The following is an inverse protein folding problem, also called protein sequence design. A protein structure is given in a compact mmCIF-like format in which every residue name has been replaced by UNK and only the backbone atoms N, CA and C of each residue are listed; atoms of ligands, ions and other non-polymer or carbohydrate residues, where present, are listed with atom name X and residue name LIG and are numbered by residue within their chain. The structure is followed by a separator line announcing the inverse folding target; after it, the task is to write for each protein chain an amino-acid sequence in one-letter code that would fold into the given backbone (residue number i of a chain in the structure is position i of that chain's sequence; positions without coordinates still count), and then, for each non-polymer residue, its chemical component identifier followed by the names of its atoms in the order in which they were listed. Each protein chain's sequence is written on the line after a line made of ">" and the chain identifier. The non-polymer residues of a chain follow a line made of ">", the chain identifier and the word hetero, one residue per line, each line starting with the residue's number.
data_IF_150722127492
#
_entry.id   IF_150722127492
#
_cell.length_a   1.000
_cell.length_b   1.000
_cell.length_c   1.000
_cell.angle_alpha   90.00
_cell.angle_beta   90.00
_cell.angle_gamma   90.00
#
_symmetry.space_group_name_H-M   'P 1'
#
loop_
_entity.id
_entity.type
_entity.pdbx_description
1 polymer ?
#
# COMPACT_ATOMS: atom_id res chain seq x y z
N UNK A 1 -9.17 -12.93 -11.10
CA UNK A 1 -9.19 -12.04 -12.47
C UNK A 1 -9.05 -13.34 -13.46
N UNK A 2 -9.92 -13.37 -14.68
CA UNK A 2 -9.54 -14.06 -15.69
C UNK A 2 -8.41 -13.68 -16.67
N UNK A 3 -7.62 -14.73 -16.99
CA UNK A 3 -6.10 -14.53 -18.07
C UNK A 3 -6.21 -13.12 -19.11
N UNK A 4 -7.79 -12.99 -19.38
CA UNK A 4 -8.27 -12.31 -20.41
C UNK A 4 -8.49 -10.80 -19.63
N UNK A 5 -8.43 -10.53 -18.24
CA UNK A 5 -8.76 -9.47 -17.57
C UNK A 5 -7.53 -8.87 -17.44
N UNK A 6 -6.61 -9.96 -16.98
CA UNK A 6 -4.77 -9.23 -16.69
C UNK A 6 -4.44 -8.80 -18.08
N UNK A 7 -4.63 -9.48 -19.28
CA UNK A 7 -4.05 -8.83 -20.73
C UNK A 7 -4.68 -8.09 -21.21
N UNK A 8 -6.50 -7.76 -20.71
CA UNK A 8 -6.87 -6.56 -21.19
C UNK A 8 -6.67 -4.87 -20.19
N UNK A 9 -6.34 -5.58 -19.15
CA UNK A 9 -5.52 -4.69 -17.90
C UNK A 9 -3.86 -4.09 -18.19
N UNK A 10 -3.47 -4.99 -19.12
CA UNK A 10 -2.16 -4.32 -19.20
C UNK A 10 -2.24 -3.96 -20.75
N UNK A 11 -2.49 -3.93 -21.79
CA UNK A 11 -3.08 -3.42 -22.96
C UNK A 11 -3.64 -2.10 -22.73
N UNK A 12 -4.57 -1.76 -21.49
CA UNK A 12 -5.13 -0.95 -21.30
C UNK A 12 -4.21 0.57 -20.97
N UNK A 13 -2.95 -0.16 -19.61
CA UNK A 13 -2.08 0.27 -19.17
C UNK A 13 -0.45 0.84 -20.47
N UNK A 14 -0.61 -0.23 -21.55
CA UNK A 14 0.15 0.27 -22.31
C UNK A 14 -0.51 1.27 -23.40
N UNK A 15 -1.95 1.26 -23.58
CA UNK A 15 -1.70 2.29 -24.54
C UNK A 15 -1.99 3.58 -23.69
N UNK A 16 -2.29 3.66 -22.23
CA UNK A 16 -2.08 5.07 -21.75
C UNK A 16 -0.75 5.21 -21.67
N UNK A 17 0.31 4.58 -21.07
CA UNK A 17 1.78 5.29 -21.26
C UNK A 17 2.02 5.31 -22.65
N UNK A 18 1.48 5.23 -23.91
CA UNK A 18 2.02 5.68 -25.38
C UNK A 18 1.29 7.17 -25.54
N UNK A 19 0.18 7.06 -24.86
CA UNK A 19 -0.47 8.46 -24.93
C UNK A 19 -1.73 7.76 -26.23
N UNK A 20 -1.71 7.56 -26.95
CA UNK A 20 -2.31 7.19 -28.03
C UNK A 20 -3.20 5.59 -28.72
N UNK A 21 -4.31 5.93 -28.61
CA UNK A 21 -4.93 4.32 -28.87
C UNK A 21 -5.07 4.33 -30.35
N UNK A 22 -4.07 3.78 -31.11
CA UNK A 22 -3.67 3.47 -32.26
C UNK A 22 -4.15 2.19 -32.29
N UNK A 23 -4.68 1.71 -33.83
CA UNK A 23 -4.58 0.36 -34.12
C UNK A 23 -3.66 -0.64 -33.65
N UNK A 24 -2.75 -0.15 -34.36
CA UNK A 24 -1.23 -0.61 -33.30
C UNK A 24 -0.71 -0.84 -32.41
N UNK A 25 -0.89 0.49 -31.28
CA UNK A 25 -0.39 0.42 -29.78
C UNK A 25 -1.55 -0.31 -29.47
N UNK A 26 -2.94 -0.98 -29.94
CA UNK A 26 -3.81 -1.85 -28.69
C UNK A 26 -3.33 -3.35 -29.25
N UNK A 27 -2.91 -3.39 -30.57
CA UNK A 27 -2.71 -4.77 -31.08
C UNK A 27 -0.74 -5.32 -30.16
N UNK A 28 -0.54 -4.08 -30.17
CA UNK A 28 0.85 -4.02 -29.19
C UNK A 28 0.91 -4.31 -27.42
N UNK A 29 -0.04 -3.63 -27.01
CA UNK A 29 -0.82 -3.64 -26.12
C UNK A 29 -1.20 -5.65 -25.41
N UNK A 30 -2.10 -5.98 -26.42
CA UNK A 30 -2.77 -7.20 -26.53
C UNK A 30 -1.51 -8.02 -26.61
N UNK A 31 -0.42 -8.24 -27.66
CA UNK A 31 0.44 -8.86 -27.75
C UNK A 31 1.66 -9.22 -26.55
N UNK A 32 1.86 -8.02 -26.25
CA UNK A 32 2.82 -8.12 -25.13
C UNK A 32 2.32 -8.38 -23.44
N UNK A 33 1.03 -8.01 -23.46
CA UNK A 33 -0.28 -8.57 -22.26
C UNK A 33 -0.17 -9.99 -22.54
N UNK A 34 0.22 -10.73 -23.19
CA UNK A 34 -0.53 -12.14 -23.47
C UNK A 34 0.93 -12.67 -23.17
N UNK A 35 1.85 -12.35 -23.26
CA UNK A 35 3.23 -12.97 -23.79
C UNK A 35 3.60 -12.88 -22.28
N UNK A 36 3.27 -11.67 -21.64
CA UNK A 36 3.27 -11.32 -20.17
C UNK A 36 2.86 -12.53 -19.28
N UNK A 37 1.32 -12.45 -19.47
CA UNK A 37 0.37 -13.67 -19.11
C UNK A 37 1.23 -14.86 -19.06
N UNK A 38 1.48 -15.20 -20.16
CA UNK A 38 1.85 -16.97 -20.34
C UNK A 38 3.52 -16.73 -19.70
N UNK A 39 4.65 -16.12 -20.08
CA UNK A 39 6.02 -16.25 -19.43
C UNK A 39 5.71 -16.03 -17.57
N UNK A 40 4.94 -15.34 -17.38
CA UNK A 40 4.99 -15.01 -15.70
C UNK A 40 4.32 -15.78 -14.94
N UNK A 41 3.59 -17.07 -14.94
CA UNK A 41 2.84 -17.70 -14.42
C UNK A 41 2.07 -17.38 -13.19
N UNK A 42 3.26 -16.69 -12.31
CA UNK A 42 3.09 -15.69 -10.54
C UNK A 42 1.93 -14.44 -11.09
N UNK A 43 2.36 -13.85 -12.20
CA UNK A 43 1.17 -12.75 -12.64
C UNK A 43 -0.41 -13.94 -12.46
N UNK A 44 -0.43 -14.71 -12.60
CA UNK A 44 -1.76 -15.17 -12.22
C UNK A 44 -1.82 -15.59 -10.68
N UNK A 45 -2.30 -14.93 -9.68
CA UNK A 45 -2.28 -14.97 -8.26
C UNK A 45 -3.58 -16.07 -8.36
N UNK A 46 -3.73 -16.60 -7.88
CA UNK A 46 -4.73 -17.50 -7.24
C UNK A 46 -5.03 -16.73 -5.83
N UNK A 47 -4.42 -15.62 -5.72
CA UNK A 47 -4.63 -14.80 -4.27
C UNK A 47 -6.35 -14.59 -4.45
N UNK A 48 -7.07 -14.28 -3.42
CA UNK A 48 -8.71 -14.20 -3.37
C UNK A 48 -8.55 -12.48 -3.89
N UNK A 49 -9.19 -12.10 -4.82
CA UNK A 49 -9.29 -10.55 -5.44
C UNK A 49 -9.34 -10.03 -4.07
N UNK A 50 -8.48 -8.61 -4.64
CA UNK A 50 -9.20 -7.42 -3.67
C UNK A 50 -10.88 -6.94 -3.61
N UNK A 51 -11.30 -7.38 -3.01
CA UNK A 51 -12.67 -6.91 -2.54
C UNK A 51 -12.84 -5.00 -2.82
N UNK A 52 -12.99 -4.56 -3.45
CA UNK A 52 -12.92 -2.97 -3.89
C UNK A 52 -14.76 -2.69 -3.07
N UNK A 53 -14.84 -1.61 -1.97
CA UNK A 53 -15.67 -1.27 -1.68
C UNK A 53 -15.41 0.08 -2.61
N UNK A 54 -16.43 0.85 -3.06
CA UNK A 54 -16.20 2.04 -3.89
C UNK A 54 -16.14 3.28 -2.12
N UNK A 55 -17.41 2.86 -1.96
CA UNK A 55 -17.42 4.21 -0.81
C UNK A 55 -16.43 4.04 -0.17
N UNK A 56 -15.64 2.66 0.57
CA UNK A 56 -14.98 2.70 1.62
C UNK A 56 -13.43 2.90 0.94
N UNK A 57 -13.04 3.00 -0.73
CA UNK A 57 -11.58 2.72 -1.01
C UNK A 57 -12.18 4.88 -1.46
N UNK A 58 -13.26 5.61 -1.29
CA UNK A 58 -13.14 6.73 -1.86
C UNK A 58 -12.91 7.83 -0.50
N UNK A 59 -13.85 7.48 0.74
CA UNK A 59 -13.12 7.97 2.10
C UNK A 59 -11.68 7.57 2.71
N UNK A 60 -11.15 6.47 2.57
CA UNK A 60 -10.08 6.01 2.46
C UNK A 60 -9.20 6.92 1.58
N UNK A 61 -8.88 6.81 0.23
CA UNK A 61 -8.32 7.84 -0.25
C UNK A 61 -8.51 9.19 0.07
N UNK A 62 -9.74 9.56 -0.02
CA UNK A 62 -9.64 11.40 0.39
C UNK A 62 -8.90 11.28 1.89
N UNK A 63 -8.72 10.44 2.96
CA UNK A 63 -8.35 10.38 4.38
C UNK A 63 -6.56 10.64 3.86
N UNK A 64 -6.09 9.52 3.53
CA UNK A 64 -4.72 9.80 2.78
C UNK A 64 -4.40 10.84 2.03
N UNK A 65 -4.99 11.60 1.21
CA UNK A 65 -4.43 12.93 0.80
C UNK A 65 -4.82 14.16 1.52
N UNK A 66 -5.48 13.92 2.55
CA UNK A 66 -5.83 15.01 3.57
C UNK A 66 -4.00 14.69 4.57
N UNK A 67 -3.97 13.53 5.52
CA UNK A 67 -2.97 13.17 5.62
C UNK A 67 -1.69 13.66 5.45
N UNK A 68 -1.93 13.34 3.89
CA UNK A 68 -0.79 13.45 3.56
C UNK A 68 0.24 15.08 2.98
N UNK A 69 -1.03 15.74 2.95
CA UNK A 69 -0.94 17.53 2.40
C UNK A 69 -0.41 18.08 3.98
N UNK A 70 -1.02 17.36 5.66
CA UNK A 70 -1.00 17.47 6.87
C UNK A 70 0.61 17.59 6.98
N UNK A 71 0.54 15.88 6.64
CA UNK A 71 2.14 15.30 7.08
C UNK A 71 3.37 16.18 6.52
N UNK A 72 3.22 16.77 4.83
CA UNK A 72 4.07 17.91 4.06
C UNK A 72 4.04 19.51 4.91
N UNK A 73 3.04 19.64 4.97
CA UNK A 73 2.30 20.61 5.95
C UNK A 73 3.80 20.62 7.18
N UNK A 74 3.66 19.82 8.14
CA UNK A 74 4.33 19.41 9.21
C UNK A 74 6.12 19.66 8.82
N UNK A 75 6.18 18.89 7.96
CA UNK A 75 7.52 18.60 7.85
C UNK A 75 8.09 19.99 6.60
N UNK A 76 7.24 20.28 6.31
CA UNK A 76 7.92 22.15 5.93
C UNK A 76 7.99 22.92 6.86
N UNK A 77 7.53 22.94 7.85
CA UNK A 77 7.51 23.62 8.73
C UNK A 77 8.88 23.42 9.96
N UNK A 78 8.71 21.73 9.88
CA UNK A 78 9.96 21.50 11.03
C UNK A 78 11.24 21.72 10.12
N UNK A 79 11.35 22.03 9.20
CA UNK A 79 12.43 22.09 7.87
C UNK A 79 13.01 23.40 7.83
N UNK A 80 11.90 24.54 7.66
CA UNK A 80 11.73 25.93 7.84
C UNK A 80 12.46 26.84 9.54
N UNK A 81 11.67 25.50 10.70
CA UNK A 81 11.98 25.84 11.80
C UNK A 81 13.37 25.85 12.52
N UNK A 82 14.19 24.95 11.95
CA UNK A 82 15.00 24.46 11.81
C UNK A 82 15.78 23.40 12.68
N UNK A 83 14.15 22.87 13.60
CA UNK A 83 14.16 21.45 14.08
C UNK A 83 15.20 20.99 14.09
N UNK A 84 16.33 20.33 14.86
CA UNK A 84 17.01 19.42 15.25
C UNK A 84 16.88 18.17 14.98
N UNK A 85 16.06 17.88 16.27
CA UNK A 85 15.25 16.80 17.01
C UNK A 85 14.31 15.66 16.45
N UNK A 86 14.95 15.59 15.64
CA UNK A 86 14.36 14.52 14.72
C UNK A 86 14.64 13.00 14.86
N UNK A 87 13.78 12.53 15.67
CA UNK A 87 14.48 11.15 16.11
C UNK A 87 13.44 9.76 15.40
N UNK A 88 14.20 8.82 14.92
CA UNK A 88 13.65 7.97 13.67
C UNK A 88 13.76 6.37 14.87
N UNK A 89 12.78 5.67 14.34
CA UNK A 89 12.84 4.48 15.13
C UNK A 89 12.20 3.32 13.79
N UNK A 90 12.24 2.14 14.32
CA UNK A 90 12.04 0.36 13.63
C UNK A 90 10.55 0.06 14.06
N UNK A 91 9.87 -0.09 13.12
CA UNK A 91 8.41 -0.81 14.18
C UNK A 91 8.24 -1.64 13.52
N UNK A 92 7.81 -2.91 13.79
CA UNK A 92 7.58 -3.70 12.85
C UNK A 92 6.13 -4.04 13.29
N UNK A 93 5.11 -4.11 12.19
CA UNK A 93 4.04 -4.00 12.45
C UNK A 93 3.31 -5.70 12.29
N UNK A 94 2.60 -6.45 12.42
CA UNK A 94 2.11 -7.83 12.38
C UNK A 94 0.61 -7.22 11.89
N UNK A 95 -0.14 -7.73 10.57
CA UNK A 95 -1.53 -7.57 9.83
C UNK A 95 -1.61 -9.35 9.39
N UNK A 96 -2.31 -10.45 10.89
CA UNK A 96 -2.32 -11.76 10.56
C UNK A 96 -3.09 -11.69 9.66
N UNK A 97 -4.32 -11.45 9.02
CA UNK A 97 -5.05 -11.21 8.01
C UNK A 97 -5.26 -10.32 7.20
N UNK A 98 -4.26 -10.86 6.09
CA UNK A 98 -3.97 -9.85 5.05
C UNK A 98 -3.91 -10.88 3.74
N UNK A 99 -4.26 -10.43 2.77
CA UNK A 99 -3.71 -11.53 0.90
C UNK A 99 -2.62 -10.87 0.98
N UNK A 100 -1.55 -11.44 0.08
CA UNK A 100 -0.45 -10.73 0.02
C UNK A 100 -0.43 -9.77 -1.55
N UNK A 101 -1.35 -9.83 -1.85
CA UNK A 101 -1.74 -8.71 -2.41
C UNK A 101 -2.21 -7.04 -1.18
N UNK A 102 -2.79 -7.08 -0.55
CA UNK A 102 -2.98 -6.35 0.58
C UNK A 102 -1.99 -5.96 1.30
N UNK A 103 -1.28 -7.04 1.58
CA UNK A 103 0.21 -6.65 2.45
C UNK A 103 1.09 -5.99 1.50
N UNK A 104 1.66 -6.13 0.24
CA UNK A 104 2.12 -5.55 -0.78
C UNK A 104 1.23 -3.65 -0.82
N UNK A 105 -0.11 -3.95 -1.19
CA UNK A 105 -0.91 -2.76 -1.00
C UNK A 105 -0.29 -1.46 -0.24
N UNK A 106 -0.69 -2.31 1.50
CA UNK A 106 -0.16 -1.45 2.56
C UNK A 106 1.56 -0.82 2.58
N UNK A 107 2.30 -1.50 2.42
CA UNK A 107 3.53 -1.63 2.37
C UNK A 107 3.74 -0.35 1.05
N UNK A 108 3.20 -0.53 -0.19
CA UNK A 108 3.14 0.86 -1.01
C UNK A 108 2.39 1.71 -0.55
N UNK A 109 1.50 1.76 0.09
CA UNK A 109 1.07 3.19 1.00
C UNK A 109 1.79 3.86 1.85
N UNK A 110 2.52 2.99 2.83
CA UNK A 110 3.30 3.53 3.73
C UNK A 110 4.44 3.96 2.91
N UNK A 111 4.99 3.68 2.08
CA UNK A 111 5.97 4.27 1.36
C UNK A 111 5.84 5.56 0.58
N UNK A 112 4.48 5.90 0.48
CA UNK A 112 3.75 7.40 -0.09
C UNK A 112 3.88 8.10 0.90
N UNK A 113 3.37 7.79 2.30
CA UNK A 113 3.49 8.77 3.69
C UNK A 113 4.91 9.10 3.90
N UNK A 114 4.52 10.51 3.83
CA UNK A 114 5.97 11.07 4.27
C UNK A 114 6.35 11.17 5.74
N UNK A 115 8.34 10.49 5.87
CA UNK A 115 8.31 9.91 7.38
C UNK A 115 8.27 8.28 7.77
N UNK A 116 7.70 7.37 6.50
CA UNK A 116 7.53 6.36 6.96
C UNK A 116 8.68 5.73 5.89
N UNK A 117 8.94 4.79 5.82
CA UNK A 117 9.86 3.70 4.90
C UNK A 117 9.53 2.60 4.87
N UNK A 118 9.14 1.83 4.12
CA UNK A 118 9.21 0.16 4.51
C UNK A 118 10.42 -0.44 4.01
N UNK A 119 10.90 -1.02 4.94
CA UNK A 119 12.34 -1.71 4.70
C UNK A 119 12.17 -2.77 4.63
N UNK A 120 11.83 -4.02 4.85
CA UNK A 120 11.27 -5.68 4.66
C UNK A 120 10.01 -5.63 4.59
N UNK A 121 9.17 -6.61 4.00
CA UNK A 121 7.97 -7.26 3.84
C UNK A 121 8.17 -8.95 3.70
N UNK A 122 7.39 -9.43 4.75
CA UNK A 122 7.79 -10.95 5.63
C UNK A 122 6.37 -11.58 4.93
N UNK A 123 6.05 -11.98 3.62
CA UNK A 123 4.79 -12.38 3.21
C UNK A 123 4.40 -13.71 4.20
N UNK A 124 5.10 -14.72 4.33
CA UNK A 124 5.41 -15.61 5.23
C UNK A 124 4.62 -15.39 6.86
N UNK A 125 4.96 -14.53 7.22
CA UNK A 125 4.58 -13.97 8.82
C UNK A 125 3.83 -13.14 8.57
N UNK A 126 3.40 -12.35 7.47
CA UNK A 126 2.21 -10.80 7.69
C UNK A 126 3.20 -9.85 8.20
N UNK A 127 4.55 -9.56 8.58
CA UNK A 127 5.09 -8.65 8.84
C UNK A 127 5.60 -8.29 7.91
N UNK A 128 5.27 -6.26 8.64
CA UNK A 128 6.19 -5.31 8.00
C UNK A 128 7.21 -4.55 8.87
N UNK A 129 8.57 -4.33 8.31
CA UNK A 129 9.01 -3.60 8.83
C UNK A 129 9.42 -2.49 8.43
N UNK A 130 9.57 -1.10 9.09
CA UNK A 130 8.94 0.20 8.75
C UNK A 130 9.96 0.74 9.73
N UNK A 131 10.83 1.91 8.41
CA UNK A 131 11.55 2.81 9.09
C UNK A 131 10.25 4.23 9.95
N UNK A 132 10.26 4.58 10.39
CA UNK A 132 9.38 5.75 10.90
C UNK A 132 10.12 7.30 11.31
N UNK A 133 10.58 8.16 10.98
CA UNK A 133 10.70 9.29 10.96
C UNK A 133 9.68 10.40 12.03
N UNK A 134 10.13 10.44 13.57
CA UNK A 134 9.08 11.52 14.34
C UNK A 134 10.01 12.84 14.47
N UNK A 135 8.78 13.28 13.72
CA UNK A 135 8.32 14.72 14.12
C UNK A 135 7.32 14.82 15.41
N UNK A 136 6.82 14.49 15.69
CA UNK A 136 5.50 13.68 17.05
C UNK A 136 5.83 12.81 17.88
N UNK A 137 5.24 12.46 19.24
CA UNK A 137 5.80 11.68 20.23
C UNK A 137 5.37 10.34 18.94
N UNK A 138 6.38 9.28 19.75
CA UNK A 138 6.49 7.64 18.94
C UNK A 138 5.02 7.53 19.11
N UNK A 139 4.06 7.59 20.47
CA UNK A 139 2.79 7.04 20.43
C UNK A 139 1.71 7.79 19.71
N UNK A 140 1.59 8.68 18.71
CA UNK A 140 1.37 9.24 17.21
C UNK A 140 0.82 8.90 16.66
N UNK A 141 2.78 8.60 15.96
CA UNK A 141 3.25 8.05 15.02
C UNK A 141 2.89 6.71 14.71
N UNK A 142 2.66 5.92 16.14
CA UNK A 142 2.28 4.35 15.49
C UNK A 142 0.67 4.06 15.73
N UNK A 143 -0.03 4.96 16.52
CA UNK A 143 -1.52 5.13 16.25
C UNK A 143 -1.77 6.01 15.14
N UNK A 144 -1.30 6.11 13.93
CA UNK A 144 -1.53 6.96 12.56
C UNK A 144 -1.12 5.79 11.78
N UNK A 145 -0.23 4.65 12.13
CA UNK A 145 0.32 4.09 11.09
C UNK A 145 -0.90 2.59 11.79
N UNK A 146 -1.39 2.57 12.99
CA UNK A 146 -2.38 1.22 12.98
C UNK A 146 -3.90 1.95 12.42
N UNK A 147 -4.16 3.47 12.18
CA UNK A 147 -5.55 3.78 12.12
C UNK A 147 -5.26 3.81 10.15
N UNK A 148 -4.19 3.96 9.98
CA UNK A 148 -3.82 3.53 8.33
C UNK A 148 -4.14 1.85 7.50
N UNK A 149 -2.80 1.22 8.42
CA UNK A 149 -3.44 -0.41 8.55
C UNK A 149 -4.65 -0.63 8.77
N UNK A 150 -5.38 -0.13 9.66
CA UNK A 150 -6.83 -0.74 10.00
C UNK A 150 -7.97 -0.26 8.49
N UNK A 151 -7.59 1.31 8.40
CA UNK A 151 -8.65 1.43 6.98
C UNK A 151 -8.35 0.96 5.50
N UNK A 152 -6.71 0.39 6.09
CA UNK A 152 -6.76 -0.17 4.50
C UNK A 152 -6.98 -1.85 4.59
N UNK A 153 -6.87 -2.37 6.01
CA UNK A 153 -7.89 -3.54 5.94
C UNK A 153 -9.13 -3.75 5.51
N UNK A 154 -10.14 -2.70 6.20
CA UNK A 154 -11.50 -2.16 5.75
C UNK A 154 -11.59 -2.17 4.98
N UNK A 155 -11.05 -1.18 3.79
CA UNK A 155 -11.43 -1.00 2.61
C UNK A 155 -11.09 -1.91 1.35
N UNK A 156 -9.92 -2.76 1.74
CA UNK A 156 -9.54 -3.82 0.72
C UNK A 156 -9.55 -5.07 0.70
N UNK A 157 -9.52 -5.26 2.47
CA UNK A 157 -9.84 -6.63 3.00
C UNK A 157 -10.79 -7.54 2.92
N UNK A 158 -10.79 -8.38 3.39
CA UNK A 158 -11.90 -9.74 3.37
C UNK A 158 -12.47 -9.18 4.30
N UNK A 159 -13.64 -9.63 4.43
CA UNK A 159 -14.93 -9.09 6.18
C UNK A 159 -14.30 -10.45 6.94
N UNK A 160 -13.69 -9.66 8.66
CA UNK A 160 -13.35 -10.63 9.08
C UNK A 160 -14.27 -11.48 9.64
N UNK A 161 -14.16 -12.92 9.40
CA UNK A 161 -15.15 -14.17 9.44
C UNK A 161 -15.42 -14.05 11.37
N UNK A 162 -14.64 -13.61 11.68
CA UNK A 162 -14.92 -13.16 13.57
C UNK A 162 -14.38 -11.96 13.59
N UNK A 163 -15.17 -11.11 14.53
CA UNK A 163 -14.62 -9.59 14.94
C UNK A 163 -13.36 -9.22 15.38
N UNK A 164 -13.09 -10.55 16.37
CA UNK A 164 -12.33 -10.72 17.29
C UNK A 164 -11.02 -10.49 17.28
N UNK A 165 -10.38 -10.84 15.88
CA UNK A 165 -9.46 -11.43 15.23
C UNK A 165 -8.22 -10.33 14.65
N UNK A 166 -8.10 -9.01 14.31
CA UNK A 166 -7.68 -7.92 14.09
C UNK A 166 -6.96 -7.18 15.46
N UNK A 167 -5.97 -8.47 15.47
CA UNK A 167 -5.06 -7.57 16.52
C UNK A 167 -3.77 -7.44 15.81
N UNK A 168 -3.41 -5.54 15.62
CA UNK A 168 -2.36 -4.84 15.12
C UNK A 168 -1.31 -5.02 15.87
N UNK A 169 -0.42 -5.80 16.68
CA UNK A 169 0.93 -5.96 17.16
C UNK A 169 1.84 -4.93 17.24
N UNK A 170 2.01 -4.06 17.36
CA UNK A 170 3.06 -2.85 16.84
C UNK A 170 4.70 -2.91 18.09
N UNK A 171 5.66 -3.90 18.02
CA UNK A 171 7.04 -4.03 18.01
C UNK A 171 8.01 -2.97 17.64
N UNK A 172 8.51 -2.59 19.02
CA UNK A 172 9.27 -1.41 18.73
C UNK A 172 10.64 -2.03 18.89
N UNK A 173 11.56 -2.09 18.40
CA UNK A 173 13.14 -2.79 18.34
C UNK A 173 14.25 -1.24 18.29
N UNK A 174 13.55 -0.63 19.70
CA UNK A 174 14.77 0.14 20.08
C UNK A 174 16.39 -0.37 19.94
N UNK A 175 17.24 0.47 19.07
CA UNK A 175 18.53 0.62 18.75
C UNK A 175 19.30 1.39 19.92
#
# INVERSE_FOLDING_TARGET
>A
MSAIGYVLGLAAIWVLLWGTASPANVLGGVAVGTLLVLLLPGLRTDGRPLVVRPRAAASFLWTILLDAVRSNVRLTKAILSGRRDVESSIMEIDIPICSDQLLTAIANLLAVVPGTMPLEVHGSTRRLVVHVLHLDPLAESRAAIEDLVGKSVAAFGEPPTDADDVAIDVEETGS
#
